data_IF_433206714490
#
_entry.id   IF_433206714490
#
_cell.length_a   1.000
_cell.length_b   1.000
_cell.length_c   1.000
_cell.angle_alpha   90.00
_cell.angle_beta   90.00
_cell.angle_gamma   90.00
#
_symmetry.space_group_name_H-M   'P 1'
#
loop_
_entity.id
_entity.type
_entity.pdbx_description
1 polymer ?
#
# COMPACT_ATOMS: atom_id res chain seq x y z
N UNK A 1 4.58 7.68 25.60
CA UNK A 1 5.03 6.35 25.71
C UNK A 1 5.67 6.19 24.21
N UNK A 2 7.09 6.16 24.37
CA UNK A 2 7.94 5.94 22.85
C UNK A 2 7.91 4.59 22.82
N UNK A 3 7.11 3.69 22.39
CA UNK A 3 6.88 1.97 22.10
C UNK A 3 7.88 2.28 20.75
N UNK A 4 8.64 0.96 21.35
CA UNK A 4 10.00 0.56 20.00
C UNK A 4 9.21 -0.23 19.48
N UNK A 5 9.58 0.56 18.21
CA UNK A 5 9.28 -0.32 16.43
C UNK A 5 8.89 -1.43 16.29
N UNK A 6 7.76 -2.09 16.38
CA UNK A 6 8.32 -4.14 16.14
C UNK A 6 8.36 -4.19 14.60
N UNK A 7 9.41 -4.79 14.09
CA UNK A 7 8.90 -5.84 13.14
C UNK A 7 7.82 -6.05 12.66
N UNK A 8 7.30 -6.85 11.49
CA UNK A 8 5.80 -6.93 11.13
C UNK A 8 5.89 -8.61 11.46
N UNK A 9 7.72 -9.48 12.38
CA UNK A 9 7.88 -10.50 12.71
C UNK A 9 6.84 -10.35 13.88
N UNK A 10 7.33 -9.28 14.85
CA UNK A 10 7.16 -9.17 16.14
C UNK A 10 5.70 -9.20 16.31
N UNK A 11 4.76 -8.19 15.32
CA UNK A 11 3.66 -8.20 15.30
C UNK A 11 2.25 -9.21 15.83
N UNK A 12 1.47 -9.29 16.56
CA UNK A 12 0.78 -10.02 16.59
C UNK A 12 -0.73 -9.99 14.81
N UNK A 13 -0.72 -10.97 14.81
CA UNK A 13 -2.19 -11.07 13.64
C UNK A 13 -3.02 -10.10 13.39
N UNK A 14 -3.50 -9.68 14.75
CA UNK A 14 -4.27 -8.51 14.85
C UNK A 14 -3.54 -7.18 13.86
N UNK A 15 -2.31 -6.99 15.12
CA UNK A 15 -1.09 -5.99 15.07
C UNK A 15 -1.10 -5.57 12.93
N UNK A 16 -0.99 -6.80 12.57
CA UNK A 16 -0.45 -7.20 11.36
C UNK A 16 -1.65 -6.37 10.28
N UNK A 17 -2.74 -6.99 10.47
CA UNK A 17 -4.09 -7.01 9.94
C UNK A 17 -4.46 -5.62 9.87
N UNK A 18 -4.33 -4.91 11.11
CA UNK A 18 -4.44 -2.76 11.16
C UNK A 18 -3.39 -2.45 10.62
N UNK A 19 -2.15 -2.85 10.43
CA UNK A 19 -1.18 -2.63 9.67
C UNK A 19 -1.88 -2.53 8.06
N UNK A 20 -2.17 -3.62 7.58
CA UNK A 20 -2.52 -3.92 6.09
C UNK A 20 -3.80 -3.16 5.76
N UNK A 21 -4.91 -2.90 6.56
CA UNK A 21 -5.70 -2.29 6.38
C UNK A 21 -5.34 -0.38 6.17
N UNK A 22 -4.79 -0.36 7.06
CA UNK A 22 -4.17 0.79 7.07
C UNK A 22 -3.49 1.62 5.13
N UNK A 23 -2.42 0.73 4.84
CA UNK A 23 -2.09 0.63 3.81
C UNK A 23 -3.18 0.39 2.66
N UNK A 24 -4.18 -0.31 2.81
CA UNK A 24 -4.89 -0.50 1.98
C UNK A 24 -6.19 0.76 1.61
N UNK A 25 -6.19 0.95 2.63
CA UNK A 25 -7.17 2.73 2.75
C UNK A 25 -6.48 3.75 2.23
N UNK A 26 -4.98 3.79 1.85
CA UNK A 26 -3.83 4.70 1.61
C UNK A 26 -4.26 4.43 -0.22
N UNK A 27 -3.95 3.20 -0.67
CA UNK A 27 -3.64 2.83 -1.82
C UNK A 27 -5.02 2.86 -2.30
N UNK A 28 -5.95 2.91 -1.92
CA UNK A 28 -7.76 3.63 -1.92
C UNK A 28 -7.61 4.48 -2.57
N UNK A 29 -7.33 5.55 -1.72
CA UNK A 29 -7.44 6.84 -1.48
C UNK A 29 -5.83 7.64 -2.76
N UNK A 30 -5.51 6.94 -3.01
CA UNK A 30 -4.32 7.13 -4.07
C UNK A 30 -5.08 7.27 -5.80
N UNK A 31 -5.62 5.43 -5.68
CA UNK A 31 -6.18 5.40 -6.73
C UNK A 31 -7.50 6.22 -7.04
N UNK A 32 -8.36 6.90 -6.18
CA UNK A 32 -9.39 7.94 -6.29
C UNK A 32 -8.75 9.25 -6.80
N UNK A 33 -7.59 9.38 -6.13
CA UNK A 33 -7.44 10.90 -6.56
C UNK A 33 -6.43 10.92 -8.02
N UNK A 34 -5.83 9.81 -8.53
CA UNK A 34 -5.29 9.28 -9.36
C UNK A 34 -6.26 9.13 -11.01
N UNK A 35 -7.67 9.06 -10.79
CA UNK A 35 -8.71 8.61 -11.48
C UNK A 35 -9.31 10.06 -11.38
N UNK A 36 -9.55 11.04 -10.81
CA UNK A 36 -9.58 12.45 -10.69
C UNK A 36 -8.73 12.98 -11.67
N UNK A 37 -7.56 12.74 -11.48
CA UNK A 37 -6.10 13.42 -12.16
C UNK A 37 -6.09 12.85 -13.67
N UNK A 38 -6.64 12.10 -14.03
CA UNK A 38 -7.20 11.01 -15.30
C UNK A 38 -6.35 9.93 -15.65
N UNK A 39 -5.08 9.85 -14.88
CA UNK A 39 -4.32 8.88 -14.49
C UNK A 39 -4.72 7.45 -14.19
N UNK A 40 -5.47 6.76 -15.34
CA UNK A 40 -6.03 5.53 -15.17
C UNK A 40 -5.00 4.20 -14.76
N UNK A 41 -4.37 4.21 -15.58
CA UNK A 41 -3.20 3.02 -15.29
C UNK A 41 -2.77 3.23 -13.59
N UNK A 42 -2.23 4.62 -13.03
CA UNK A 42 -1.93 4.68 -11.48
C UNK A 42 -2.74 4.26 -10.41
N UNK A 43 -4.17 4.66 -10.96
CA UNK A 43 -5.34 4.25 -10.23
C UNK A 43 -5.36 2.55 -10.27
N UNK A 44 -5.53 2.11 -11.36
CA UNK A 44 -5.76 0.41 -11.54
C UNK A 44 -4.65 0.12 -10.47
N UNK A 45 -3.39 0.43 -10.89
CA UNK A 45 -1.79 -0.39 -10.42
C UNK A 45 -2.77 0.09 -8.68
N UNK A 46 -2.81 0.69 -8.31
CA UNK A 46 -3.32 1.01 -6.47
C UNK A 46 -4.09 0.38 -6.56
N UNK A 47 -5.28 -0.08 -7.25
CA UNK A 47 -6.31 -0.75 -6.78
C UNK A 47 -5.73 -2.35 -6.70
N UNK A 48 -4.89 -2.21 -7.99
CA UNK A 48 -4.46 -4.17 -8.08
C UNK A 48 -3.90 -4.25 -6.63
N UNK A 49 -2.82 -3.85 -6.21
CA UNK A 49 -1.79 -4.01 -5.09
C UNK A 49 -2.57 -4.02 -3.65
N UNK A 50 -3.54 -2.86 -3.38
CA UNK A 50 -4.93 -2.96 -2.29
C UNK A 50 -5.28 -4.54 -2.07
N UNK A 51 -6.04 -5.13 -3.46
CA UNK A 51 -6.48 -6.60 -3.44
C UNK A 51 -5.58 -7.64 -3.52
N UNK A 52 -4.56 -7.47 -3.64
CA UNK A 52 -3.41 -8.36 -3.36
C UNK A 52 -2.79 -8.52 -1.93
N UNK A 53 -3.01 -7.09 -1.16
CA UNK A 53 -2.89 -7.13 0.32
C UNK A 53 -4.29 -7.93 1.13
N UNK A 54 -5.66 -7.03 0.54
CA UNK A 54 -6.55 -7.76 1.21
C UNK A 54 -6.43 -9.16 1.08
N UNK A 55 -6.20 -9.86 0.02
CA UNK A 55 -6.32 -11.34 -0.46
C UNK A 55 -5.44 -11.89 0.88
N UNK A 56 -4.20 -11.30 0.71
CA UNK A 56 -3.01 -12.01 1.72
C UNK A 56 -3.69 -11.76 3.13
N UNK A 57 -4.39 -10.99 3.67
CA UNK A 57 -4.92 -10.56 4.49
C UNK A 57 -6.19 -11.36 5.48
N UNK A 58 -7.16 -11.76 4.19
CA UNK A 58 -7.57 -12.52 4.56
C UNK A 58 -7.29 -14.16 5.07
N UNK A 59 -5.76 -14.69 4.64
CA UNK A 59 -5.64 -15.61 5.27
C UNK A 59 -4.69 -14.97 6.33
N UNK A 60 -5.09 -15.61 8.00
CA UNK A 60 -4.75 -14.92 9.15
C UNK A 60 -3.38 -16.07 9.69
N UNK A 61 -3.18 -17.15 8.57
CA UNK A 61 -2.30 -17.75 8.71
C UNK A 61 -0.47 -17.39 9.11
N UNK A 62 0.02 -17.84 10.36
CA UNK A 62 1.48 -16.82 10.20
C UNK A 62 2.55 -17.06 9.48
N UNK A 63 2.27 -18.67 8.20
CA UNK A 63 2.66 -18.86 7.12
C UNK A 63 2.45 -17.98 6.18
N UNK A 64 2.00 -16.96 6.07
CA UNK A 64 1.93 -15.79 5.43
C UNK A 64 2.41 -14.40 5.60
N UNK A 65 3.37 -14.02 6.82
CA UNK A 65 3.97 -13.07 7.09
C UNK A 65 4.82 -12.48 6.23
N UNK A 66 5.98 -13.48 5.70
CA UNK A 66 6.63 -12.98 4.66
C UNK A 66 5.74 -12.61 3.28
N UNK A 67 5.36 -13.16 2.82
CA UNK A 67 4.28 -12.38 1.96
C UNK A 67 3.83 -11.32 1.56
N UNK A 68 3.12 -11.24 3.54
CA UNK A 68 2.52 -10.29 3.65
C UNK A 68 3.33 -8.74 3.92
N UNK A 69 4.81 -9.04 4.35
CA UNK A 69 5.73 -8.41 4.49
C UNK A 69 5.77 -7.52 3.08
N UNK A 70 5.90 -8.49 1.94
CA UNK A 70 6.40 -8.30 0.93
C UNK A 70 5.35 -7.33 -0.07
N UNK A 71 4.12 -7.61 0.34
CA UNK A 71 3.11 -6.80 -0.43
C UNK A 71 3.05 -5.54 -0.05
N UNK A 72 3.33 -5.17 1.79
CA UNK A 72 3.47 -4.27 2.57
C UNK A 72 3.88 -3.09 2.02
N UNK A 73 5.59 -3.89 1.73
CA UNK A 73 6.55 -2.97 0.97
C UNK A 73 6.46 -2.51 -0.36
N UNK A 74 6.06 -3.48 -1.23
CA UNK A 74 5.48 -2.73 -2.51
C UNK A 74 4.48 -1.86 -2.75
N UNK A 75 3.21 -1.56 -1.54
CA UNK A 75 2.91 -0.76 -1.55
C UNK A 75 2.91 0.47 -1.18
N UNK A 76 3.87 0.37 -0.34
CA UNK A 76 4.61 1.68 0.88
C UNK A 76 5.86 2.43 -0.72
N UNK A 77 6.33 1.66 -1.34
CA UNK A 77 6.99 1.79 -1.99
C UNK A 77 6.56 2.49 -3.73
N UNK A 78 5.61 1.90 -4.11
CA UNK A 78 4.34 2.40 -5.08
C UNK A 78 4.44 3.71 -4.71
N UNK A 79 3.78 4.16 -3.42
CA UNK A 79 3.15 5.00 -3.41
C UNK A 79 4.20 6.16 -2.81
N UNK A 80 5.62 5.60 -2.61
CA UNK A 80 6.75 6.72 -2.15
C UNK A 80 6.79 7.18 -3.78
N UNK A 81 7.05 6.05 -4.80
CA UNK A 81 7.56 6.20 -5.92
C UNK A 81 6.39 7.62 -6.91
N UNK A 82 5.21 7.36 -6.14
CA UNK A 82 4.05 8.60 -7.05
C UNK A 82 4.81 10.37 -6.00
N UNK A 83 4.98 9.93 -4.58
CA UNK A 83 4.75 11.12 -4.69
C UNK A 83 6.12 12.20 -4.97
N UNK A 84 7.11 11.14 -4.85
CA UNK A 84 8.69 11.59 -5.38
C UNK A 84 8.89 11.48 -6.96
N UNK A 85 7.72 11.40 -7.93
CA UNK A 85 7.95 11.53 -9.01
C UNK A 85 7.81 12.96 -9.57
N UNK A 86 9.06 13.42 -10.44
CA UNK A 86 8.95 14.95 -10.74
C UNK A 86 7.35 15.03 -11.57
N UNK A 87 6.61 15.99 -10.97
CA UNK A 87 5.93 15.94 -12.05
C UNK A 87 5.72 16.78 -13.25
N UNK A 88 6.13 15.52 -14.24
CA UNK A 88 6.39 16.00 -15.80
C UNK A 88 4.87 16.84 -16.22
N UNK A 89 4.62 17.89 -15.87
CA UNK A 89 3.88 19.21 -16.29
C UNK A 89 4.58 19.10 -17.73
N UNK A 90 4.89 19.35 -18.60
CA UNK A 90 5.38 19.93 -19.60
C UNK A 90 4.54 20.41 -20.84
N UNK A 91 4.45 21.43 -21.45
CA UNK A 91 4.12 22.87 -21.34
C UNK A 91 3.28 23.02 -22.24
N UNK A 92 2.22 23.89 -22.31
CA UNK A 92 1.50 25.03 -23.13
C UNK A 92 1.78 25.48 -24.20
N UNK A 93 0.61 24.87 -25.15
CA UNK A 93 0.60 25.12 -26.66
C UNK A 93 -0.85 25.99 -26.78
#
# INVERSE_FOLDING_TARGET
>A
MQTIPKTLIEMSSIERAGMMTSVVDALRAMAFDAMEMGDARLAANAVSIAYSIIGCAADRSDEHVEAASLLLEQGIQFMHAHETAPSEKQPVH
#
